data_IF_372866735290
#
_entry.id   IF_372866735290
#
_cell.length_a   1.000
_cell.length_b   1.000
_cell.length_c   1.000
_cell.angle_alpha   90.00
_cell.angle_beta   90.00
_cell.angle_gamma   90.00
#
_symmetry.space_group_name_H-M   'P 1'
#
loop_
_entity.id
_entity.type
_entity.pdbx_description
1 polymer ?
#
# COMPACT_ATOMS: atom_id res chain seq x y z
N UNK A 1 -72.10 -18.00 -2.49
CA UNK A 1 -70.93 -18.03 -1.67
C UNK A 1 -70.80 -16.67 -1.29
N UNK A 2 -71.11 -16.04 -0.56
CA UNK A 2 -70.62 -14.80 -0.28
C UNK A 2 -69.17 -14.00 0.23
N UNK A 3 -68.46 -13.93 -0.46
CA UNK A 3 -67.21 -12.57 0.11
C UNK A 3 -67.54 -11.23 -0.16
N UNK A 4 -67.42 -11.36 1.63
CA UNK A 4 -67.68 -9.92 2.33
C UNK A 4 -66.88 -8.78 1.82
N UNK A 5 -67.04 -7.78 1.08
CA UNK A 5 -66.40 -6.73 0.88
C UNK A 5 -65.31 -6.34 2.08
N UNK A 6 -64.36 -5.87 1.87
CA UNK A 6 -63.40 -5.70 3.10
C UNK A 6 -64.66 -4.53 3.16
N UNK A 7 -64.87 -4.70 4.95
CA UNK A 7 -65.18 -3.88 6.38
C UNK A 7 -64.71 -2.30 5.68
N UNK A 8 -65.22 -1.08 5.76
CA UNK A 8 -64.71 0.16 5.04
C UNK A 8 -63.30 0.50 5.54
N UNK A 9 -63.26 -0.04 6.50
CA UNK A 9 -61.83 0.00 7.33
C UNK A 9 -60.42 -0.70 6.27
N UNK A 10 -60.97 -1.74 5.77
CA UNK A 10 -59.69 -2.30 4.86
C UNK A 10 -59.92 -1.51 3.85
N UNK A 11 -61.16 -0.82 3.34
CA UNK A 11 -60.75 -0.37 1.93
C UNK A 11 -60.14 1.13 1.62
N UNK A 12 -59.93 1.81 3.19
CA UNK A 12 -59.31 3.12 3.09
C UNK A 12 -57.82 2.42 3.53
N UNK A 13 -57.65 1.57 4.02
CA UNK A 13 -56.06 1.27 4.40
C UNK A 13 -55.43 0.47 2.80
N UNK A 14 -56.39 0.18 1.99
CA UNK A 14 -55.69 -0.29 0.65
C UNK A 14 -55.13 1.03 0.05
N UNK A 15 -56.50 1.80 -0.19
CA UNK A 15 -56.18 3.77 -0.74
C UNK A 15 -55.16 4.36 -0.12
N UNK A 16 -55.06 4.18 1.23
CA UNK A 16 -53.78 4.91 1.73
C UNK A 16 -52.75 4.14 1.47
N UNK A 17 -52.71 2.56 1.49
CA UNK A 17 -51.09 2.08 0.77
C UNK A 17 -50.98 2.68 -0.33
N UNK A 18 -52.04 2.23 -1.49
CA UNK A 18 -51.84 2.92 -2.97
C UNK A 18 -50.82 4.16 -2.93
N UNK A 19 -51.29 4.94 -2.18
CA UNK A 19 -51.37 6.42 -1.86
C UNK A 19 -49.51 7.04 -1.76
N UNK A 20 -49.70 6.06 -0.42
CA UNK A 20 -48.25 6.31 -0.15
C UNK A 20 -46.91 5.45 -0.53
N UNK A 21 -47.38 4.03 -1.56
CA UNK A 21 -46.44 3.66 -2.35
C UNK A 21 -46.21 4.65 -3.41
N UNK A 22 -46.91 4.97 -3.71
CA UNK A 22 -47.05 6.29 -5.00
C UNK A 22 -46.12 7.45 -4.77
N UNK A 23 -46.56 7.84 -3.50
CA UNK A 23 -45.76 9.06 -3.05
C UNK A 23 -44.55 8.69 -2.56
N UNK A 24 -43.93 7.91 -1.93
CA UNK A 24 -42.63 6.98 -1.58
C UNK A 24 -41.72 7.24 -2.88
N UNK A 25 -42.67 6.54 -3.88
CA UNK A 25 -41.53 6.57 -5.40
C UNK A 25 -41.71 7.54 -5.81
N UNK A 26 -42.72 8.93 -5.83
CA UNK A 26 -41.89 10.03 -6.38
C UNK A 26 -41.09 10.92 -5.50
N UNK A 27 -41.12 10.65 -4.01
CA UNK A 27 -40.27 11.23 -3.31
C UNK A 27 -38.86 11.11 -3.38
N UNK A 28 -38.24 10.27 -4.37
CA UNK A 28 -36.95 10.02 -4.23
C UNK A 28 -36.24 9.44 -2.97
N UNK A 29 -36.78 9.67 -1.82
CA UNK A 29 -36.12 9.23 -0.31
C UNK A 29 -35.24 7.70 -0.36
N UNK A 30 -36.19 6.83 -1.09
CA UNK A 30 -35.40 5.44 -0.68
C UNK A 30 -33.98 5.73 -1.42
N UNK A 31 -34.16 6.15 -3.01
CA UNK A 31 -33.14 6.21 -3.90
C UNK A 31 -31.82 6.76 -3.54
N UNK A 32 -31.79 8.06 -3.07
CA UNK A 32 -31.01 9.09 -2.91
C UNK A 32 -30.63 8.33 -1.31
N UNK A 33 -30.90 7.39 -0.55
CA UNK A 33 -30.79 6.69 0.34
C UNK A 33 -29.80 5.33 -0.07
N UNK A 34 -30.46 4.95 -0.95
CA UNK A 34 -29.82 3.80 -1.37
C UNK A 34 -28.73 3.96 -2.31
N UNK A 35 -28.64 4.56 -3.22
CA UNK A 35 -27.28 5.20 -4.37
C UNK A 35 -26.09 5.67 -3.15
N UNK A 36 -26.71 6.71 -2.48
CA UNK A 36 -25.43 7.24 -1.29
C UNK A 36 -24.81 5.88 -0.76
N UNK A 37 -25.76 5.00 -0.19
CA UNK A 37 -25.05 3.92 0.53
C UNK A 37 -23.77 2.53 -0.87
N UNK A 38 -24.93 2.45 -1.59
CA UNK A 38 -23.97 1.38 -3.03
C UNK A 38 -22.93 2.62 -3.30
N UNK A 39 -23.26 3.66 -3.51
CA UNK A 39 -21.61 4.85 -4.00
C UNK A 39 -20.69 4.68 -2.44
N UNK A 40 -21.32 4.59 -1.77
CA UNK A 40 -19.76 4.54 -0.37
C UNK A 40 -19.36 3.13 -0.64
N UNK A 41 -19.76 1.98 -0.43
CA UNK A 41 -19.87 1.00 -0.46
C UNK A 41 -18.80 0.45 -1.40
N UNK A 42 -19.03 0.88 -2.96
CA UNK A 42 -18.31 1.00 -4.52
C UNK A 42 -16.72 1.62 -3.71
N UNK A 43 -17.26 2.91 -3.46
CA UNK A 43 -15.87 3.54 -3.20
C UNK A 43 -14.56 2.60 -2.38
N UNK A 44 -15.05 2.79 -0.75
CA UNK A 44 -14.57 1.69 0.19
C UNK A 44 -14.02 0.30 -0.39
N UNK A 45 -14.63 -0.36 -1.38
CA UNK A 45 -14.20 -1.30 -1.69
C UNK A 45 -12.93 -1.33 -3.01
N UNK A 46 -13.66 -0.15 -3.48
CA UNK A 46 -12.21 0.19 -4.78
C UNK A 46 -11.16 0.61 -3.92
N UNK A 47 -11.19 1.19 -3.02
CA UNK A 47 -9.83 1.94 -1.80
C UNK A 47 -9.54 0.57 -1.48
N UNK A 48 -10.13 -0.24 -0.70
CA UNK A 48 -9.40 -1.62 -0.41
C UNK A 48 -8.68 -2.54 -1.55
N UNK A 49 -9.48 -2.88 -2.65
CA UNK A 49 -9.07 -3.42 -4.00
C UNK A 49 -7.35 -2.36 -4.28
N UNK A 50 -7.53 -1.25 -4.43
CA UNK A 50 -5.90 -0.64 -4.40
C UNK A 50 -5.27 -0.42 -3.41
N UNK A 51 -5.52 -0.70 -2.50
CA UNK A 51 -4.12 -1.09 -1.00
C UNK A 51 -3.68 -2.64 -1.32
N UNK A 52 -4.89 -3.30 -1.95
CA UNK A 52 -4.57 -5.15 -2.08
C UNK A 52 -3.51 -5.09 -3.29
N UNK A 53 -3.89 -4.48 -4.24
CA UNK A 53 -2.91 -4.36 -5.28
C UNK A 53 -1.48 -3.78 -4.99
N UNK A 54 -1.84 -2.65 -4.36
CA UNK A 54 -0.13 -2.02 -3.84
C UNK A 54 0.53 -2.93 -3.08
N UNK A 55 0.12 -3.52 -2.29
CA UNK A 55 0.52 -4.67 -1.52
C UNK A 55 1.57 -6.05 -2.37
N UNK A 56 0.42 -6.05 -3.31
CA UNK A 56 0.93 -7.03 -4.08
C UNK A 56 2.22 -6.82 -5.05
N UNK A 57 1.67 -5.57 -5.68
CA UNK A 57 3.01 -5.10 -6.55
C UNK A 57 4.60 -4.96 -5.77
N UNK A 58 4.22 -4.35 -4.52
CA UNK A 58 5.18 -4.21 -3.05
C UNK A 58 5.91 -5.87 -2.99
N UNK A 59 5.07 -6.92 -2.54
CA UNK A 59 5.59 -8.33 -2.62
C UNK A 59 6.34 -8.95 -3.52
N UNK A 60 5.49 -8.15 -4.41
CA UNK A 60 6.18 -9.53 -6.09
C UNK A 60 8.01 -8.48 -6.20
N UNK A 61 7.85 -7.20 -5.46
CA UNK A 61 8.66 -6.84 -6.03
C UNK A 61 10.04 -7.26 -5.09
N UNK A 62 10.11 -7.21 -3.76
CA UNK A 62 10.79 -7.93 -2.82
C UNK A 62 10.92 -9.46 -2.74
N UNK A 63 9.94 -10.39 -3.58
CA UNK A 63 10.32 -11.55 -4.00
C UNK A 63 11.06 -11.54 -5.24
N UNK A 64 11.14 -10.62 -6.06
CA UNK A 64 12.14 -10.47 -7.77
C UNK A 64 13.99 -9.73 -6.71
N UNK A 65 13.52 -9.32 -5.77
CA UNK A 65 15.20 -9.01 -5.00
C UNK A 65 16.02 -10.11 -4.59
N UNK A 66 16.75 -10.92 -5.38
CA UNK A 66 17.57 -11.38 -4.98
C UNK A 66 19.21 -11.18 -3.93
N UNK A 67 18.89 -10.75 -3.05
CA UNK A 67 19.95 -10.51 -2.00
C UNK A 67 21.05 -11.28 -2.24
N UNK A 68 21.97 -11.24 -2.61
CA UNK A 68 23.83 -12.63 -2.58
C UNK A 68 23.84 -13.13 -1.44
N UNK A 69 23.10 -13.44 -0.70
CA UNK A 69 22.73 -14.68 0.35
C UNK A 69 22.00 -15.66 -0.11
N UNK A 70 22.30 -16.54 -0.93
CA UNK A 70 21.25 -17.50 -1.29
C UNK A 70 20.39 -18.43 -0.30
N UNK A 71 20.86 -18.23 1.14
CA UNK A 71 20.51 -18.64 2.45
C UNK A 71 19.03 -18.11 2.98
N UNK A 72 18.99 -16.01 2.80
CA UNK A 72 18.40 -15.26 2.96
C UNK A 72 17.73 -14.76 1.83
N UNK A 73 18.20 -15.09 0.70
CA UNK A 73 16.48 -14.74 -0.39
C UNK A 73 15.68 -15.95 -0.95
N UNK A 74 16.09 -17.52 -0.40
CA UNK A 74 14.85 -18.47 -0.24
C UNK A 74 14.05 -17.95 1.10
N UNK A 75 14.48 -17.39 2.35
CA UNK A 75 14.03 -17.48 3.02
C UNK A 75 12.88 -16.67 3.26
N UNK A 76 13.10 -15.29 2.64
CA UNK A 76 13.05 -14.01 2.51
C UNK A 76 11.56 -14.11 1.54
N UNK A 77 11.57 -15.12 0.23
CA UNK A 77 10.61 -14.81 -0.89
C UNK A 77 9.65 -16.22 -0.43
N UNK A 78 9.82 -17.53 0.17
CA UNK A 78 9.09 -17.98 0.70
C UNK A 78 8.35 -17.66 2.04
N UNK A 79 8.79 -16.69 2.98
CA UNK A 79 8.20 -16.07 3.76
C UNK A 79 6.93 -15.37 3.44
N UNK A 80 7.51 -14.82 1.93
CA UNK A 80 6.48 -13.72 1.36
C UNK A 80 5.14 -14.39 0.84
N UNK A 81 5.35 -15.41 0.59
CA UNK A 81 4.50 -16.55 -0.84
C UNK A 81 3.32 -16.43 -0.15
N UNK A 82 3.25 -16.72 1.46
CA UNK A 82 1.48 -17.19 1.78
C UNK A 82 0.88 -15.80 1.66
N UNK A 83 1.33 -14.67 1.94
CA UNK A 83 1.26 -13.07 1.63
C UNK A 83 0.48 -12.79 0.46
N UNK A 84 1.30 -13.09 -0.67
CA UNK A 84 1.07 -13.32 -2.33
C UNK A 84 0.05 -13.78 -2.35
N UNK A 85 -0.49 -14.92 -2.09
CA UNK A 85 -1.42 -16.07 -2.70
C UNK A 85 -2.53 -15.19 -1.87
N UNK A 86 -2.33 -14.92 -1.03
CA UNK A 86 -3.61 -14.59 0.38
C UNK A 86 -4.51 -13.06 -0.75
N UNK A 87 -3.02 -11.96 -1.29
CA UNK A 87 -3.48 -11.09 -1.42
C UNK A 87 -3.74 -11.26 -3.04
N UNK A 88 -3.64 -12.30 -3.93
CA UNK A 88 -4.25 -12.62 -5.21
C UNK A 88 -5.42 -12.64 -4.63
N UNK A 89 -5.67 -13.96 -4.49
CA UNK A 89 -7.22 -14.50 -3.92
C UNK A 89 -7.93 -13.42 -3.20
N UNK A 90 -7.54 -12.58 -2.68
CA UNK A 90 -8.29 -11.22 -1.63
C UNK A 90 -8.71 -10.41 -3.08
N UNK A 91 -7.79 -9.94 -3.62
CA UNK A 91 -8.19 -9.21 -5.04
C UNK A 91 -9.17 -9.34 -5.57
N UNK A 92 -9.16 -10.73 -6.26
CA UNK A 92 -9.93 -11.62 -7.06
C UNK A 92 -11.62 -11.58 -6.69
N UNK A 93 -11.69 -12.02 -5.02
CA UNK A 93 -12.86 -11.70 -4.68
C UNK A 93 -13.31 -10.32 -4.72
N UNK A 94 -12.94 -9.50 -3.99
CA UNK A 94 -12.90 -7.90 -4.12
C UNK A 94 -13.52 -7.43 -5.64
N UNK A 95 -12.41 -8.09 -6.63
CA UNK A 95 -13.08 -7.50 -7.98
C UNK A 95 -14.93 -7.95 -8.10
N UNK A 96 -14.75 -9.74 -8.06
CA UNK A 96 -16.30 -9.71 -7.93
C UNK A 96 -17.34 -9.32 -7.12
N UNK A 97 -16.97 -8.49 -5.61
CA UNK A 97 -17.62 -7.57 -5.06
C UNK A 97 -18.06 -6.35 -5.58
N UNK A 98 -16.87 -5.72 -6.01
CA UNK A 98 -16.98 -4.49 -6.87
C UNK A 98 -17.77 -4.53 -8.48
N UNK A 99 -18.33 -5.71 -8.73
CA UNK A 99 -18.77 -6.05 -9.60
C UNK A 99 -20.03 -6.29 -9.16
N UNK A 100 -20.45 -7.00 -8.37
CA UNK A 100 -21.82 -7.09 -7.89
C UNK A 100 -22.39 -6.08 -7.31
N UNK A 101 -21.53 -4.76 -6.92
CA UNK A 101 -22.16 -3.55 -6.73
C UNK A 101 -22.23 -2.67 -7.57
N UNK A 102 -21.63 -2.83 -8.63
CA UNK A 102 -21.74 -1.76 -10.13
C UNK A 102 -23.46 -2.45 -10.30
N UNK A 103 -23.56 -3.80 -10.56
CA UNK A 103 -24.26 -4.68 -11.06
C UNK A 103 -26.12 -3.58 -10.43
N UNK A 104 -25.26 -3.85 -8.85
CA UNK A 104 -26.70 -2.65 -8.22
C UNK A 104 -26.65 -1.79 -8.11
N UNK A 105 -26.02 -1.11 -8.67
CA UNK A 105 -26.05 0.55 -8.61
C UNK A 105 -26.98 0.69 -10.49
N UNK A 106 -26.65 0.03 -11.00
CA UNK A 106 -27.13 0.24 -12.64
C UNK A 106 -28.62 -0.70 -12.32
N UNK A 107 -28.72 -1.65 -11.76
CA UNK A 107 -30.46 -1.61 -11.62
C UNK A 107 -30.75 -1.09 -10.98
N UNK A 108 -30.11 0.21 -9.32
CA UNK A 108 -31.16 0.38 -9.00
C UNK A 108 -31.52 1.86 -9.86
N UNK A 109 -30.60 2.49 -10.54
CA UNK A 109 -31.04 3.13 -12.22
C UNK A 109 -32.13 2.88 -12.81
N UNK A 110 -31.96 1.24 -13.16
CA UNK A 110 -32.84 1.37 -13.96
C UNK A 110 -34.45 1.34 -13.36
N UNK A 111 -34.89 0.78 -12.16
CA UNK A 111 -36.02 0.46 -11.57
C UNK A 111 -36.63 2.22 -11.04
N UNK A 112 -35.68 2.80 -10.68
CA UNK A 112 -35.89 4.00 -10.20
C UNK A 112 -36.45 4.81 -11.32
N UNK A 113 -36.50 4.33 -12.49
CA UNK A 113 -36.87 5.36 -13.63
C UNK A 113 -38.21 5.63 -14.34
N UNK A 114 -38.12 7.04 -14.47
CA UNK A 114 -39.83 7.50 -14.01
C UNK A 114 -40.80 6.89 -14.87
N UNK A 115 -40.69 5.98 -15.77
CA UNK A 115 -41.06 5.05 -16.12
C UNK A 115 -42.15 4.18 -15.08
N UNK A 116 -41.44 3.81 -14.00
CA UNK A 116 -41.80 2.95 -13.52
C UNK A 116 -42.72 3.46 -12.34
N UNK A 117 -42.29 4.86 -12.50
CA UNK A 117 -43.24 6.08 -11.21
C UNK A 117 -44.48 6.02 -12.02
N UNK A 118 -44.88 6.44 -13.32
CA UNK A 118 -45.80 6.26 -13.81
C UNK A 118 -46.59 5.47 -14.14
N UNK A 119 -45.71 4.55 -14.10
CA UNK A 119 -46.79 3.07 -14.44
C UNK A 119 -47.22 2.38 -12.80
N UNK A 120 -46.88 2.71 -11.66
CA UNK A 120 -46.96 2.34 -10.60
C UNK A 120 -47.97 3.03 -10.08
N UNK A 121 -48.11 5.03 -10.82
CA UNK A 121 -49.45 5.66 -10.44
C UNK A 121 -50.69 5.12 -11.13
N UNK A 122 -50.36 5.11 -12.39
CA UNK A 122 -51.76 4.37 -13.64
C UNK A 122 -52.33 3.13 -12.59
N UNK A 123 -51.59 2.27 -12.52
CA UNK A 123 -51.88 1.06 -11.76
C UNK A 123 -52.90 1.57 -10.17
N UNK A 124 -52.12 2.22 -9.64
CA UNK A 124 -52.72 2.15 -8.32
C UNK A 124 -54.26 3.12 -8.80
N UNK A 125 -53.77 4.55 -9.45
CA UNK A 125 -55.38 4.90 -9.88
C UNK A 125 -56.18 3.95 -10.57
N UNK A 126 -55.86 2.79 -11.13
CA UNK A 126 -57.13 2.12 -11.88
C UNK A 126 -57.53 0.86 -10.92
N UNK A 127 -56.61 0.24 -10.00
CA UNK A 127 -57.17 -0.11 -8.85
C UNK A 127 -57.82 0.93 -7.79
N UNK A 128 -57.94 1.95 -7.18
CA UNK A 128 -58.71 2.86 -6.87
C UNK A 128 -60.04 3.18 -7.75
N UNK A 129 -59.86 2.98 -9.18
CA UNK A 129 -61.37 3.50 -9.79
C UNK A 129 -61.83 2.05 -9.71
N UNK A 130 -61.66 1.19 -9.89
CA UNK A 130 -62.12 -0.26 -9.89
C UNK A 130 -62.80 -0.72 -8.67
N UNK A 131 -62.61 0.02 -7.14
CA UNK A 131 -63.06 -0.43 -6.17
C UNK A 131 -63.84 0.91 -5.52
N UNK A 132 -64.05 2.27 -6.57
CA UNK A 132 -65.08 2.83 -6.49
C UNK A 132 -66.22 2.14 -7.07
N UNK A 133 -65.84 1.70 -8.63
CA UNK A 133 -67.20 0.97 -9.38
C UNK A 133 -67.71 -0.17 -8.83
N UNK A 134 -66.78 -1.05 -7.93
CA UNK A 134 -67.28 -1.98 -6.86
C UNK A 134 -66.91 -3.06 -8.34
N UNK A 135 -66.06 -2.97 -9.47
CA UNK A 135 -65.78 -4.06 -10.28
C UNK A 135 -64.69 -5.00 -10.27
N UNK A 136 -65.09 -6.29 -9.19
CA UNK A 136 -64.76 -7.29 -9.05
C UNK A 136 -63.92 -8.18 -10.04
N UNK A 137 -64.24 -7.99 -11.16
CA UNK A 137 -63.55 -8.89 -12.66
C UNK A 137 -62.25 -7.94 -13.00
N UNK A 138 -61.80 -6.90 -12.76
CA UNK A 138 -60.88 -6.00 -13.10
C UNK A 138 -59.88 -5.52 -11.39
N UNK A 139 -60.31 -5.91 -11.02
CA UNK A 139 -59.65 -5.21 -9.33
C UNK A 139 -58.93 -6.46 -9.06
N UNK A 140 -58.99 -7.68 -9.09
CA UNK A 140 -58.17 -8.84 -8.88
C UNK A 140 -57.07 -8.61 -9.60
N UNK A 141 -57.01 -8.80 -11.05
CA UNK A 141 -55.95 -8.65 -12.03
C UNK A 141 -54.40 -7.21 -11.98
N UNK A 142 -55.50 -6.50 -11.92
CA UNK A 142 -54.90 -5.04 -11.65
C UNK A 142 -54.38 -4.73 -10.49
N UNK A 143 -55.05 -5.31 -8.83
CA UNK A 143 -54.35 -5.41 -8.00
C UNK A 143 -52.52 -6.48 -7.74
N UNK A 144 -53.01 -7.21 -8.44
CA UNK A 144 -51.50 -7.77 -8.85
C UNK A 144 -50.56 -7.75 -9.38
N UNK A 145 -51.19 -7.04 -10.65
CA UNK A 145 -50.13 -5.78 -11.79
C UNK A 145 -49.83 -4.94 -10.84
N UNK A 146 -50.37 -3.89 -9.78
CA UNK A 146 -49.68 -3.17 -8.73
C UNK A 146 -48.95 -3.68 -7.98
N UNK A 147 -49.16 -4.74 -7.30
CA UNK A 147 -48.10 -5.58 -6.17
C UNK A 147 -46.54 -5.72 -6.97
N UNK A 148 -46.87 -6.18 -7.68
CA UNK A 148 -45.74 -6.74 -8.82
C UNK A 148 -44.87 -5.97 -9.38
N UNK A 149 -45.08 -4.67 -9.60
CA UNK A 149 -44.40 -3.12 -10.26
C UNK A 149 -43.86 -2.99 -8.87
N UNK A 150 -45.00 -2.56 -7.71
CA UNK A 150 -44.80 -2.22 -6.65
C UNK A 150 -43.60 -2.56 -5.98
N UNK A 151 -43.40 -4.23 -5.73
CA UNK A 151 -42.32 -4.79 -5.48
C UNK A 151 -41.44 -5.07 -6.40
N UNK A 152 -41.44 -4.88 -7.77
CA UNK A 152 -39.90 -4.80 -8.77
C UNK A 152 -39.15 -3.92 -7.85
N UNK A 153 -40.30 -2.22 -8.15
CA UNK A 153 -39.53 -0.80 -7.47
C UNK A 153 -38.87 -0.58 -6.20
N UNK A 154 -39.77 -1.20 -5.35
CA UNK A 154 -39.43 -1.25 -3.83
C UNK A 154 -38.41 -2.05 -3.65
N UNK A 155 -38.35 -3.53 -3.99
CA UNK A 155 -37.38 -4.54 -3.71
C UNK A 155 -35.84 -4.08 -3.64
N UNK A 156 -34.97 -3.92 -4.27
CA UNK A 156 -33.88 -3.05 -4.58
C UNK A 156 -33.44 -2.27 -3.42
N UNK A 157 -34.44 -0.76 -3.20
CA UNK A 157 -33.94 -0.01 -2.35
C UNK A 157 -34.41 -0.49 -0.52
N UNK A 158 -34.92 -1.59 -0.27
CA UNK A 158 -35.48 -2.48 0.62
C UNK A 158 -33.90 -3.33 1.36
N UNK A 159 -33.85 -4.17 0.10
CA UNK A 159 -32.33 -4.72 -0.05
C UNK A 159 -31.57 -3.66 0.68
N UNK A 160 -31.06 -2.53 0.08
CA UNK A 160 -29.85 -1.95 0.38
C UNK A 160 -29.81 -0.78 1.18
N UNK A 161 -31.41 -0.46 1.84
CA UNK A 161 -31.84 -0.36 2.79
C UNK A 161 -31.51 -1.37 4.25
N UNK A 162 -31.97 -2.30 4.13
CA UNK A 162 -31.26 -3.92 5.03
C UNK A 162 -29.59 -3.48 5.26
N UNK A 163 -29.02 -3.51 4.11
CA UNK A 163 -28.21 -4.11 4.44
C UNK A 163 -27.06 -2.62 4.87
N UNK A 164 -27.40 -1.03 4.33
CA UNK A 164 -26.92 -0.25 5.24
C UNK A 164 -27.12 -0.16 6.35
N UNK A 165 -28.40 -0.96 6.88
CA UNK A 165 -28.49 -0.87 8.50
C UNK A 165 -27.54 -2.15 9.13
N UNK A 166 -27.08 -3.31 8.45
CA UNK A 166 -26.37 -4.07 8.90
C UNK A 166 -24.79 -3.48 8.95
N UNK A 167 -24.83 -2.63 7.48
CA UNK A 167 -23.35 -2.52 7.83
C UNK A 167 -22.53 -1.65 8.61
N UNK A 168 -23.48 -0.16 9.29
CA UNK A 168 -23.68 0.38 10.11
C UNK A 168 -23.73 0.06 11.49
N UNK A 169 -23.89 -0.71 12.09
CA UNK A 169 -24.51 -1.13 12.87
C UNK A 169 -23.68 -2.57 13.40
N UNK A 170 -23.00 -2.86 12.44
CA UNK A 170 -21.87 -4.27 12.64
C UNK A 170 -20.61 -4.18 12.07
N UNK A 171 -20.27 -3.56 10.99
CA UNK A 171 -19.34 -3.96 10.10
C UNK A 171 -18.75 -2.99 9.77
N UNK A 172 -19.21 -1.73 9.73
CA UNK A 172 -18.23 -0.70 9.46
C UNK A 172 -17.34 -0.42 10.27
N UNK A 173 -17.16 0.11 11.52
CA UNK A 173 -15.79 0.26 12.25
C UNK A 173 -14.82 -0.77 11.99
N UNK A 174 -15.43 -2.17 12.28
CA UNK A 174 -14.37 -2.97 11.91
C UNK A 174 -13.40 -3.10 11.08
N UNK A 175 -14.35 -3.03 9.78
CA UNK A 175 -13.88 -2.96 7.95
C UNK A 175 -13.08 -1.99 8.34
N UNK A 176 -12.89 -0.62 8.58
CA UNK A 176 -12.43 0.58 9.06
C UNK A 176 -11.23 0.28 9.64
N UNK A 177 -11.00 0.20 10.72
CA UNK A 177 -9.33 -0.53 11.29
C UNK A 177 -9.11 -1.83 10.55
N UNK A 178 -9.42 -2.66 10.70
CA UNK A 178 -8.94 -3.70 9.36
C UNK A 178 -8.16 -3.17 8.12
N UNK A 179 -8.96 -2.39 7.41
CA UNK A 179 -8.53 -1.60 6.51
C UNK A 179 -7.54 -0.77 6.81
N UNK A 180 -7.39 -0.02 7.96
CA UNK A 180 -5.65 0.77 8.48
C UNK A 180 -5.18 -0.03 8.79
N UNK A 181 -5.39 -1.32 9.40
CA UNK A 181 -4.03 -2.41 9.65
C UNK A 181 -3.38 -2.76 8.35
N UNK A 182 -4.31 -2.85 6.75
CA UNK A 182 -3.96 -2.83 5.88
C UNK A 182 -2.88 -2.29 5.58
N UNK A 183 -3.49 -0.82 5.35
CA UNK A 183 -2.51 0.58 5.13
C UNK A 183 -1.00 0.43 6.04
N UNK A 184 -0.87 -0.06 7.11
CA UNK A 184 -0.10 0.09 8.28
C UNK A 184 1.00 -0.76 7.47
N UNK A 185 0.75 -2.22 7.66
CA UNK A 185 1.38 -3.18 6.61
C UNK A 185 2.10 -2.89 5.00
N UNK A 186 1.06 -1.97 4.76
CA UNK A 186 1.63 -1.41 3.47
C UNK A 186 2.91 -0.50 3.59
N UNK A 187 2.64 0.47 4.48
CA UNK A 187 3.84 1.06 4.84
C UNK A 187 5.11 0.53 5.41
N UNK A 188 5.11 -0.21 5.90
CA UNK A 188 6.15 -1.36 6.95
C UNK A 188 7.07 -2.23 5.40
N UNK A 189 6.25 -2.71 4.62
CA UNK A 189 6.75 -2.88 2.96
C UNK A 189 7.24 -2.40 2.48
N UNK A 190 6.92 -0.89 2.14
CA UNK A 190 7.81 0.23 1.38
C UNK A 190 9.03 0.67 1.95
N UNK A 191 8.58 0.66 3.22
CA UNK A 191 10.03 1.11 4.34
C UNK A 191 11.74 -0.21 3.57
N UNK A 192 10.87 -1.53 3.76
CA UNK A 192 11.66 -2.58 3.80
C UNK A 192 12.36 -2.72 2.01
N UNK A 193 11.67 -1.87 1.18
CA UNK A 193 11.66 -2.21 -0.20
C UNK A 193 12.37 -1.25 -0.34
N UNK A 194 12.30 0.22 0.25
CA UNK A 194 13.85 1.13 0.36
C UNK A 194 15.02 0.89 1.07
N UNK A 195 14.69 -0.23 2.12
CA UNK A 195 15.89 -0.53 2.52
C UNK A 195 16.38 -1.61 1.60
N UNK A 196 16.11 -2.47 0.67
CA UNK A 196 16.47 -3.42 0.22
C UNK A 196 17.21 -2.84 -1.05
N UNK A 197 16.95 -1.40 -1.61
CA UNK A 197 17.75 -0.99 -2.79
C UNK A 197 16.57 -1.66 -4.07
N UNK A 198 15.37 -2.01 -3.61
CA UNK A 198 14.06 -2.47 -4.48
C UNK A 198 13.77 -1.34 -5.24
N UNK A 199 14.18 0.17 -5.02
CA UNK A 199 13.28 0.72 -5.50
C UNK A 199 13.89 2.07 -6.61
N UNK A 200 15.08 2.09 -7.39
CA UNK A 200 15.77 2.41 -8.44
C UNK A 200 15.84 1.20 -9.65
N UNK A 201 15.14 2.14 -10.72
CA UNK A 201 15.70 1.06 -12.03
C UNK A 201 17.24 0.70 -12.26
N UNK A 202 17.80 -0.05 -12.31
CA UNK A 202 19.10 -0.67 -12.80
C UNK A 202 20.12 0.38 -12.80
N UNK A 203 19.60 1.06 -14.05
CA UNK A 203 19.78 2.54 -14.71
C UNK A 203 20.20 3.50 -14.38
N UNK A 204 19.73 3.77 -12.91
CA UNK A 204 19.70 5.00 -11.60
C UNK A 204 20.75 4.48 -10.86
N UNK A 205 20.78 3.11 -10.86
CA UNK A 205 21.68 2.55 -9.59
C UNK A 205 23.08 2.98 -10.12
N UNK A 206 23.33 2.43 -11.70
CA UNK A 206 24.43 2.94 -12.15
C UNK A 206 25.19 4.19 -12.28
N UNK A 207 23.97 5.01 -12.54
CA UNK A 207 24.34 6.65 -12.93
C UNK A 207 24.56 7.26 -11.64
N UNK A 208 24.10 7.09 -10.21
CA UNK A 208 24.47 7.22 -9.31
C UNK A 208 25.80 6.63 -8.50
N UNK A 209 26.38 5.49 -9.08
CA UNK A 209 27.79 4.83 -8.58
C UNK A 209 28.76 5.28 -9.89
N UNK A 210 28.53 5.52 -10.97
CA UNK A 210 29.52 6.46 -11.75
C UNK A 210 29.52 7.85 -11.45
N UNK A 211 28.69 8.56 -10.80
CA UNK A 211 28.93 9.42 -10.06
C UNK A 211 29.32 9.80 -8.96
N UNK A 212 29.69 9.16 -8.34
CA UNK A 212 30.54 8.67 -6.84
C UNK A 212 31.62 8.02 -7.06
N UNK A 213 32.06 7.34 -8.27
CA UNK A 213 33.78 7.02 -8.82
C UNK A 213 33.79 8.27 -9.23
N UNK A 214 33.33 9.21 -9.77
CA UNK A 214 33.81 10.53 -10.35
C UNK A 214 34.03 11.36 -9.17
N UNK A 215 33.41 11.15 -7.69
CA UNK A 215 33.67 12.63 -7.12
C UNK A 215 34.51 11.64 -6.20
N UNK A 216 35.60 10.18 -5.94
CA UNK A 216 36.22 10.02 -5.40
C UNK A 216 37.56 9.84 -6.47
N UNK A 217 37.68 9.55 -7.59
CA UNK A 217 38.87 9.87 -8.57
C UNK A 217 39.40 11.63 -8.76
N UNK A 218 38.44 12.47 -8.90
CA UNK A 218 38.39 13.94 -8.31
C UNK A 218 38.83 13.76 -6.70
N UNK A 219 38.63 13.60 -5.55
CA UNK A 219 39.19 13.79 -4.48
C UNK A 219 40.73 12.80 -4.62
N UNK A 220 41.13 11.68 -5.02
CA UNK A 220 42.51 11.33 -5.06
C UNK A 220 43.52 12.13 -5.66
N UNK A 221 42.49 13.10 -7.30
CA UNK A 221 43.79 13.92 -7.72
C UNK A 221 44.29 15.14 -6.79
N UNK A 222 42.94 15.43 -6.20
CA UNK A 222 43.42 16.89 -5.51
C UNK A 222 44.57 16.45 -3.97
N UNK A 223 44.41 15.02 -3.18
CA UNK A 223 45.09 14.88 -2.44
C UNK A 223 46.56 14.74 -2.71
N UNK A 224 46.84 14.21 -4.40
CA UNK A 224 47.96 13.98 -4.93
C UNK A 224 48.78 15.00 -5.33
N UNK A 225 48.15 16.11 -5.77
CA UNK A 225 48.17 17.80 -5.73
C UNK A 225 49.05 18.25 -4.47
N UNK A 226 48.16 17.75 -3.28
CA UNK A 226 48.86 18.62 -1.80
C UNK A 226 49.53 17.67 -1.55
N UNK A 227 50.07 16.44 -1.34
CA UNK A 227 51.06 15.71 -1.82
C UNK A 227 52.15 16.40 -2.06
N UNK A 228 52.15 16.33 -3.57
CA UNK A 228 53.17 16.75 -4.10
C UNK A 228 53.70 18.32 -3.82
N UNK A 229 52.82 19.43 -3.63
CA UNK A 229 53.22 20.35 -2.94
C UNK A 229 53.93 20.57 -1.32
N UNK A 230 53.17 20.16 -0.84
CA UNK A 230 53.61 19.52 0.65
C UNK A 230 54.81 18.73 0.90
N UNK A 231 55.45 18.01 -0.29
CA UNK A 231 57.08 17.26 -0.44
C UNK A 231 57.56 18.24 -1.04
N UNK A 232 57.26 19.40 -1.76
CA UNK A 232 58.33 20.17 -2.01
C UNK A 232 58.76 21.60 -1.18
N UNK A 233 57.25 21.47 -0.19
CA UNK A 233 57.90 22.37 1.40
C UNK A 233 58.85 21.52 2.29
N UNK A 234 58.42 20.39 2.29
CA UNK A 234 59.52 19.05 3.07
C UNK A 234 60.43 19.70 2.58
N UNK A 235 60.97 19.01 1.18
CA UNK A 235 62.19 19.05 1.15
C UNK A 235 63.13 20.51 1.63
N UNK A 236 62.46 21.91 0.98
CA UNK A 236 62.76 23.03 1.11
C UNK A 236 63.36 23.65 2.71
N UNK A 237 62.40 23.00 3.58
CA UNK A 237 62.05 22.75 5.18
C UNK A 237 63.49 22.08 5.58
N UNK A 238 63.51 20.62 4.68
CA UNK A 238 64.98 20.06 5.99
C UNK A 238 66.31 20.52 4.90
N UNK A 239 66.36 21.20 3.71
CA UNK A 239 67.61 22.03 3.12
C UNK A 239 68.03 23.01 4.11
N UNK A 240 66.61 23.96 4.77
CA UNK A 240 66.91 25.55 5.33
C UNK A 240 67.39 24.58 6.80
N UNK A 241 66.54 23.93 7.22
CA UNK A 241 67.17 23.23 8.48
C UNK A 241 68.39 22.32 8.68
N UNK A 242 69.41 21.89 7.90
CA UNK A 242 70.73 21.13 7.32
C UNK A 242 71.38 22.43 7.41
N UNK A 243 70.78 23.85 6.27
CA UNK A 243 72.07 25.59 6.52
C UNK A 243 72.18 25.05 7.33
N UNK A 244 70.40 25.59 8.49
CA UNK A 244 71.15 25.98 10.09
C UNK A 244 71.40 25.22 11.02
N UNK A 245 71.44 24.12 11.03
CA UNK A 245 72.35 23.09 11.61
C UNK A 245 74.08 23.38 11.80
N UNK A 246 74.41 23.22 10.17
CA UNK A 246 75.70 23.44 9.55
C UNK A 246 75.87 24.71 9.65
N UNK A 247 75.22 26.36 9.96
CA UNK A 247 76.09 27.27 10.90
C UNK A 247 75.68 27.18 12.34
N UNK A 248 75.46 26.45 13.21
CA UNK A 248 75.32 26.39 14.18
C UNK A 248 76.80 25.77 15.08
N UNK A 249 77.60 25.96 14.80
CA UNK A 249 79.19 25.85 15.55
C UNK A 249 79.41 24.61 16.57
N UNK A 250 78.60 22.98 16.31
CA UNK A 250 79.04 22.42 17.35
C UNK A 250 77.79 21.99 18.12
N UNK A 251 76.82 22.92 18.67
CA UNK A 251 76.19 22.90 19.68
C UNK A 251 74.34 22.27 19.66
N UNK A 252 74.19 21.96 18.11
CA UNK A 252 73.13 21.47 17.53
C UNK A 252 73.56 20.16 16.95
N UNK A 253 72.67 19.31 16.57
CA UNK A 253 73.30 18.16 15.64
C UNK A 253 71.52 17.32 15.49
N UNK A 254 71.67 16.63 14.61
CA UNK A 254 70.36 15.99 13.80
C UNK A 254 69.72 14.66 14.98
N UNK A 255 70.72 14.48 15.87
CA UNK A 255 70.52 13.14 17.12
C UNK A 255 70.10 14.13 18.44
N UNK A 256 70.87 15.42 18.47
CA UNK A 256 70.71 16.28 19.73
C UNK A 256 69.23 17.22 19.63
N UNK A 257 68.48 17.60 18.74
CA UNK A 257 67.05 18.35 18.94
C UNK A 257 66.10 18.64 19.77
N UNK A 258 66.43 18.12 20.93
CA UNK A 258 65.20 18.07 21.82
C UNK A 258 66.01 18.57 22.89
N UNK A 259 67.45 18.84 22.99
CA UNK A 259 68.24 19.47 23.79
C UNK A 259 68.55 21.27 23.65
N UNK A 260 67.99 21.55 25.20
CA UNK A 260 67.84 22.81 25.19
C UNK A 260 68.93 23.60 24.53
N UNK A 261 70.29 23.40 24.24
CA UNK A 261 71.64 23.47 23.65
C UNK A 261 71.30 24.12 22.13
N UNK A 262 70.19 23.95 21.58
CA UNK A 262 69.91 24.14 20.39
C UNK A 262 69.29 25.75 19.93
N UNK A 263 69.79 26.42 18.75
CA UNK A 263 69.34 27.99 19.02
C UNK A 263 67.79 27.82 18.55
N UNK A 264 67.25 29.19 19.35
CA UNK A 264 65.55 29.07 19.01
C UNK A 264 65.16 28.93 17.29
N UNK A 265 65.91 29.22 16.33
CA UNK A 265 65.49 29.51 14.83
C UNK A 265 65.63 27.56 14.27
N UNK A 266 66.97 27.02 14.90
CA UNK A 266 66.62 25.34 14.44
C UNK A 266 65.76 24.57 15.13
N UNK A 267 65.63 24.96 16.37
CA UNK A 267 64.03 24.02 17.01
C UNK A 267 62.61 24.60 16.45
N UNK A 268 62.41 25.74 15.51
CA UNK A 268 61.41 26.24 15.10
C UNK A 268 61.44 25.67 13.70
N UNK A 269 62.61 25.60 12.86
CA UNK A 269 62.74 24.59 11.65
C UNK A 269 62.37 23.21 11.70
N UNK A 270 62.86 22.50 13.10
CA UNK A 270 63.04 21.51 12.99
C UNK A 270 61.44 20.78 13.77
N UNK A 271 60.60 22.25 13.92
CA UNK A 271 59.45 21.41 14.34
C UNK A 271 58.43 21.84 13.31
N UNK A 272 58.92 22.76 12.15
CA UNK A 272 58.12 22.55 10.88
C UNK A 272 58.21 21.66 9.98
N UNK A 273 59.63 21.49 10.06
CA UNK A 273 59.80 19.77 9.20
C UNK A 273 59.00 18.79 9.68
N UNK A 274 58.92 18.69 10.89
CA UNK A 274 58.18 17.34 11.62
C UNK A 274 56.52 17.69 11.49
N UNK A 275 56.13 19.02 11.11
CA UNK A 275 54.59 19.07 11.23
C UNK A 275 54.21 18.64 10.11
N UNK A 276 55.06 19.45 8.62
CA UNK A 276 54.99 18.74 7.31
C UNK A 276 55.41 17.67 6.69
N UNK A 277 56.23 16.40 7.63
CA UNK A 277 56.21 15.22 7.45
C UNK A 277 55.22 14.55 8.01
N UNK A 278 54.33 14.86 9.32
CA UNK A 278 53.24 14.25 9.81
C UNK A 278 52.17 14.64 9.06
N UNK A 279 51.74 15.83 7.83
CA UNK A 279 51.35 16.61 7.07
C UNK A 279 51.04 15.61 5.78
N UNK A 280 51.99 15.49 5.56
CA UNK A 280 52.58 14.06 4.06
C UNK A 280 52.10 12.98 4.59
N UNK A 281 52.27 12.23 5.71
CA UNK A 281 51.71 11.09 6.22
C UNK A 281 50.39 10.64 6.06
N UNK A 282 49.24 11.99 6.66
CA UNK A 282 47.74 12.09 6.92
C UNK A 282 47.59 11.57 5.78
N UNK A 283 48.44 12.90 4.43
CA UNK A 283 47.82 13.05 3.24
C UNK A 283 47.76 11.44 2.56
N UNK A 284 48.91 10.62 2.64
CA UNK A 284 49.17 9.76 1.95
C UNK A 284 48.42 8.21 2.53
N UNK A 285 47.89 8.54 4.07
CA UNK A 285 47.28 7.50 4.56
C UNK A 285 45.66 7.48 3.81
N UNK A 286 45.01 9.03 4.11
CA UNK A 286 43.82 9.47 3.12
C UNK A 286 44.15 9.00 1.21
N UNK A 287 44.95 8.87 0.61
CA UNK A 287 45.61 8.67 -0.54
C UNK A 287 45.01 7.07 -0.40
N UNK A 288 45.39 6.29 0.26
CA UNK A 288 45.27 4.68 0.39
C UNK A 288 44.08 4.64 0.88
N UNK A 289 42.93 5.18 1.35
CA UNK A 289 41.85 4.65 2.15
C UNK A 289 41.27 5.08 0.76
N UNK A 290 41.25 6.02 -0.29
CA UNK A 290 40.33 6.61 -1.15
C UNK A 290 40.46 5.29 -2.47
N UNK A 291 42.00 4.83 -1.83
CA UNK A 291 42.62 4.59 -3.78
C UNK A 291 41.49 2.40 -3.07
N UNK A 292 41.17 2.22 -1.97
CA UNK A 292 40.57 0.86 -1.26
C UNK A 292 39.29 1.05 -1.85
N UNK A 293 38.71 2.53 -1.65
CA UNK A 293 37.51 2.68 -1.67
C UNK A 293 37.13 3.00 -3.00
N UNK A 294 37.52 3.35 -4.09
CA UNK A 294 37.25 3.28 -5.45
C UNK A 294 37.46 1.71 -6.21
N UNK A 295 38.29 1.26 -5.78
CA UNK A 295 38.91 -0.32 -5.83
C UNK A 295 36.91 -1.28 -5.67
N UNK A 296 36.95 -0.82 -4.18
CA UNK A 296 35.56 -1.55 -3.37
C UNK A 296 34.64 -1.05 -4.80
N UNK A 297 34.63 0.09 -4.90
CA UNK A 297 32.96 1.08 -5.65
C UNK A 297 33.02 0.74 -7.31
N UNK A 298 34.58 -0.07 -7.84
CA UNK A 298 34.63 -0.44 -8.98
C UNK A 298 34.15 -1.30 -9.13
N UNK A 299 34.38 -2.59 -8.29
CA UNK A 299 33.74 -4.03 -7.87
C UNK A 299 32.53 -4.07 -8.29
N UNK A 300 31.78 -3.02 -7.00
CA UNK A 300 30.16 -2.96 -6.80
C UNK A 300 29.65 -2.18 -8.01
N UNK A 301 30.06 -1.51 -9.30
CA UNK A 301 29.65 -1.14 -10.48
C UNK A 301 29.75 -1.90 -11.40
N UNK A 302 31.01 -2.82 -11.57
CA UNK A 302 30.98 -3.80 -12.74
C UNK A 302 29.35 -5.11 -12.36
N UNK A 303 29.46 -5.25 -10.84
CA UNK A 303 28.65 -6.37 -10.21
C UNK A 303 26.97 -5.73 -10.64
N UNK A 304 26.56 -4.26 -10.76
CA UNK A 304 25.58 -3.83 -11.41
C UNK A 304 25.29 -3.92 -12.69
N UNK A 305 26.46 -3.68 -13.54
CA UNK A 305 26.08 -4.01 -14.92
C UNK A 305 26.09 -5.32 -15.01
N UNK A 306 26.05 -6.11 -14.41
CA UNK A 306 26.57 -7.85 -14.54
C UNK A 306 24.59 -8.40 -14.55
N UNK A 307 24.15 -7.19 -13.31
CA UNK A 307 23.01 -7.74 -12.92
C UNK A 307 22.08 -6.78 -13.52
N UNK A 308 22.29 -5.87 -14.42
CA UNK A 308 21.76 -4.95 -15.40
C UNK A 308 21.42 -5.81 -16.70
N UNK A 309 22.62 -7.24 -17.14
CA UNK A 309 22.23 -7.28 -18.04
C UNK A 309 21.95 -9.07 -17.75
N UNK A 310 21.10 -9.37 -16.36
CA UNK A 310 20.93 -10.54 -16.60
C UNK A 310 21.58 -11.68 -15.71
N UNK A 311 23.23 -11.17 -15.76
CA UNK A 311 24.13 -12.20 -15.18
C UNK A 311 24.15 -12.05 -13.41
N UNK A 312 24.97 -13.09 -13.42
CA UNK A 312 25.10 -13.56 -11.77
C UNK A 312 26.48 -12.98 -11.55
N UNK A 313 26.70 -12.12 -10.25
CA UNK A 313 27.74 -11.99 -9.41
C UNK A 313 28.45 -12.68 -8.58
N UNK A 314 29.83 -12.52 -8.42
CA UNK A 314 30.19 -13.61 -7.65
C UNK A 314 30.13 -13.97 -6.34
N UNK A 315 30.78 -15.54 -5.56
CA UNK A 315 30.21 -16.49 -5.16
C UNK A 315 30.87 -15.88 -3.63
N UNK A 316 31.22 -14.40 -3.53
CA UNK A 316 32.11 -14.38 -2.06
C UNK A 316 31.84 -12.76 -1.49
N UNK A 317 30.58 -12.08 -1.47
CA UNK A 317 30.08 -11.07 -0.55
C UNK A 317 29.42 -11.79 0.18
N UNK A 318 28.83 -12.33 0.71
CA UNK A 318 27.85 -12.98 1.78
C UNK A 318 29.03 -12.98 3.30
N UNK A 319 30.09 -13.34 3.35
CA UNK A 319 30.89 -13.29 4.69
C UNK A 319 31.47 -11.73 5.07
N UNK A 320 30.01 -11.85 6.24
CA UNK A 320 30.52 -10.99 7.82
C UNK A 320 30.04 -10.12 7.18
N UNK A 321 28.75 -9.45 7.13
CA UNK A 321 27.83 -8.56 8.09
C UNK A 321 27.94 -9.19 9.07
N UNK A 322 28.04 -9.18 10.55
CA UNK A 322 27.62 -9.86 11.55
C UNK A 322 25.79 -9.71 12.27
N UNK A 323 25.58 -10.67 12.10
CA UNK A 323 24.13 -10.80 12.66
C UNK A 323 24.41 -12.09 13.41
N UNK A 324 23.92 -11.96 14.29
CA UNK A 324 24.10 -13.07 15.58
C UNK A 324 22.49 -14.18 14.84
N UNK A 325 22.67 -15.30 15.31
CA UNK A 325 21.53 -16.13 14.75
C UNK A 325 19.96 -15.93 15.74
N UNK A 326 20.26 -15.17 16.98
CA UNK A 326 19.46 -14.94 17.92
C UNK A 326 18.52 -13.39 17.28
N UNK A 327 19.13 -12.77 17.12
CA UNK A 327 18.48 -11.57 16.24
C UNK A 327 17.85 -11.53 15.10
N UNK A 328 18.29 -12.36 14.25
CA UNK A 328 17.52 -13.26 12.87
C UNK A 328 16.33 -13.92 13.18
N UNK A 329 16.32 -14.55 14.58
CA UNK A 329 15.06 -15.61 14.81
C UNK A 329 14.42 -14.44 15.70
N UNK A 330 14.39 -13.25 15.99
CA UNK A 330 13.66 -12.31 17.15
C UNK A 330 12.91 -11.53 15.87
N UNK A 331 13.78 -11.32 14.84
CA UNK A 331 13.11 -10.31 13.73
C UNK A 331 12.38 -11.75 12.58
N UNK A 332 12.18 -12.71 12.55
CA UNK A 332 11.66 -13.69 11.99
C UNK A 332 9.92 -13.92 12.86
N UNK A 333 10.13 -13.99 13.88
CA UNK A 333 9.24 -13.91 15.02
C UNK A 333 8.65 -12.56 15.03
N UNK A 334 9.11 -11.85 15.29
CA UNK A 334 8.57 -10.41 15.01
C UNK A 334 7.62 -10.24 13.16
N UNK A 335 8.06 -11.13 12.33
CA UNK A 335 7.54 -10.68 10.99
C UNK A 335 6.33 -11.51 11.12
N UNK A 336 6.41 -12.94 11.61
CA UNK A 336 4.99 -13.62 11.67
C UNK A 336 4.29 -13.54 12.61
N UNK A 337 4.29 -12.08 13.57
CA UNK A 337 3.06 -11.83 14.03
C UNK A 337 2.30 -10.51 13.53
N UNK A 338 3.01 -9.97 12.64
CA UNK A 338 2.78 -8.79 11.31
C UNK A 338 2.40 -9.89 10.13
N UNK A 339 2.91 -10.41 10.01
CA UNK A 339 1.98 -11.44 8.82
C UNK A 339 0.51 -12.19 9.21
N UNK A 340 0.62 -12.78 10.65
CA UNK A 340 -0.57 -13.04 10.91
C UNK A 340 -1.83 -12.82 10.97
N UNK A 341 -1.53 -12.05 11.52
CA UNK A 341 -2.20 -10.11 12.01
C UNK A 341 -2.80 -9.88 10.61
N UNK A 342 -2.19 -9.77 9.36
CA UNK A 342 -2.86 -9.29 8.50
C UNK A 342 -3.30 -10.20 7.54
N UNK A 343 -2.88 -11.29 7.94
CA UNK A 343 -3.45 -12.51 7.14
C UNK A 343 -5.43 -12.33 7.72
N UNK A 344 -5.46 -12.68 9.52
CA UNK A 344 -6.55 -12.50 9.63
C UNK A 344 -7.31 -11.07 9.51
N UNK A 345 -6.84 -10.08 9.50
CA UNK A 345 -7.66 -8.54 8.94
C UNK A 345 -8.18 -8.63 7.26
N UNK A 346 -7.39 -9.30 6.68
CA UNK A 346 -7.98 -9.12 5.17
C UNK A 346 -8.82 -10.67 5.04
N UNK A 347 -9.12 -11.65 5.72
CA UNK A 347 -10.07 -12.54 5.55
C UNK A 347 -11.04 -12.01 6.58
N UNK A 348 -10.93 -11.33 7.40
CA UNK A 348 -11.94 -11.05 8.01
C UNK A 348 -12.97 -9.78 7.11
N UNK A 349 -12.18 -8.95 6.38
CA UNK A 349 -12.38 -7.58 5.70
C UNK A 349 -12.87 -8.65 4.26
N UNK A 350 -12.23 -9.77 3.74
CA UNK A 350 -13.24 -10.50 2.76
C UNK A 350 -14.25 -10.61 3.13
N UNK A 351 -14.34 -11.52 4.14
CA UNK A 351 -16.01 -11.77 4.55
C UNK A 351 -16.94 -10.91 4.82
N UNK A 352 -16.63 -10.06 5.11
CA UNK A 352 -17.36 -8.81 5.37
C UNK A 352 -17.87 -7.67 4.44
N UNK A 353 -16.58 -7.98 2.81
CA UNK A 353 -17.46 -7.21 1.72
C UNK A 353 -18.07 -8.57 1.17
N UNK A 354 -17.89 -10.11 0.99
CA UNK A 354 -18.68 -10.51 0.48
C UNK A 354 -20.06 -10.99 1.18
N UNK A 355 -20.02 -10.65 2.60
CA UNK A 355 -21.82 -10.74 3.38
C UNK A 355 -22.25 -9.59 2.71
N UNK A 356 -22.00 -8.38 2.82
CA UNK A 356 -22.54 -6.93 2.05
C UNK A 356 -22.60 -7.16 0.47
N UNK A 357 -21.99 -7.63 0.56
CA UNK A 357 -22.31 -7.35 -1.68
C UNK A 357 -22.58 -8.27 -1.83
N UNK A 358 -23.11 -9.43 -1.59
CA UNK A 358 -23.39 -10.49 -2.24
C UNK A 358 -24.84 -11.57 -0.89
N UNK A 359 -24.42 -11.48 0.17
CA UNK A 359 -24.58 -12.87 1.12
C UNK A 359 -25.68 -11.83 1.40
N UNK A 360 -26.03 -11.33 2.12
CA UNK A 360 -27.10 -10.42 2.75
C UNK A 360 -28.00 -10.07 1.39
N UNK A 361 -27.73 -9.10 0.31
CA UNK A 361 -28.73 -9.06 -0.48
C UNK A 361 -29.59 -10.26 -1.00
N UNK A 362 -28.59 -11.24 -1.33
CA UNK A 362 -29.17 -12.66 -1.32
C UNK A 362 -30.92 -13.27 -0.40
N UNK A 363 -29.91 -13.07 0.71
CA UNK A 363 -30.74 -13.61 1.56
C UNK A 363 -32.21 -12.37 1.72
N UNK A 364 -32.13 -11.63 1.89
CA UNK A 364 -33.07 -10.41 1.52
C UNK A 364 -33.51 -10.75 0.87
N UNK A 365 -33.31 -10.83 -0.39
CA UNK A 365 -34.54 -10.93 -1.83
C UNK A 365 -35.09 -12.32 -1.81
N UNK A 366 -34.43 -13.38 -1.18
CA UNK A 366 -35.10 -14.59 -1.19
C UNK A 366 -36.23 -14.68 -0.02
N UNK A 367 -36.25 -13.87 1.64
CA UNK A 367 -36.62 -13.81 2.47
C UNK A 367 -38.03 -12.64 2.06
N UNK A 368 -37.80 -11.76 0.94
CA UNK A 368 -39.05 -10.77 0.13
C UNK A 368 -39.59 -11.52 -1.10
N UNK A 369 -38.75 -12.56 -1.65
CA UNK A 369 -39.68 -13.77 -2.58
C UNK A 369 -40.66 -14.09 -1.75
N UNK A 370 -40.38 -15.21 -0.35
CA UNK A 370 -40.95 -15.93 0.00
C UNK A 370 -42.35 -15.19 0.82
N UNK A 371 -41.57 -14.12 1.25
CA UNK A 371 -42.91 -13.58 1.58
C UNK A 371 -44.17 -12.99 0.75
N UNK A 372 -43.46 -12.48 -0.45
CA UNK A 372 -44.29 -12.63 -1.56
C UNK A 372 -45.49 -13.51 -1.77
N UNK A 373 -44.44 -15.03 -2.03
CA UNK A 373 -45.28 -16.32 -2.39
C UNK A 373 -46.51 -16.04 -1.57
N UNK A 374 -45.91 -16.29 -0.29
CA UNK A 374 -46.85 -16.63 1.27
C UNK A 374 -47.80 -15.65 0.81
N UNK A 375 -47.89 -14.17 0.93
CA UNK A 375 -49.29 -13.64 0.51
C UNK A 375 -49.81 -14.26 -0.63
N UNK A 376 -48.78 -14.14 -2.11
CA UNK A 376 -50.09 -14.80 -3.03
C UNK A 376 -51.10 -15.66 -2.73
N UNK A 377 -50.79 -16.53 -1.83
CA UNK A 377 -51.26 -18.14 -1.52
C UNK A 377 -52.68 -17.82 -0.44
N UNK A 378 -52.37 -16.42 0.31
CA UNK A 378 -53.70 -15.95 1.06
C UNK A 378 -54.21 -14.58 0.25
N UNK A 379 -54.12 -14.19 -0.84
CA UNK A 379 -55.35 -13.60 -1.25
C UNK A 379 -55.79 -14.20 -2.41
N UNK A 380 -56.73 -14.31 -2.14
CA UNK A 380 -57.79 -15.21 -2.97
C UNK A 380 -58.70 -14.39 -4.23
#
# INVERSE_FOLDING_TARGET
MAYTLPAQRRAAALVIGLVLATAVAWSGLLEDYSEDYVNRAFAGAGLIYATARGINALVSVLQGTELDVVFVTVAVGEALDPINDLIERFSDFILVALGSLALQKILLGLVSHNLFNALLTALAAAVAYTLLRRDIRLYRPLLRAFLVIAFLRFSLGLVVLANNWVDRTFLLEQDLQRHAAMESFQGELREASALAGAGAAPDVQIEQAEAQLNRLASQRLRNEQSLQEVGRELAAAEAELDQLISADQLSCTRLTLSRHTCSPAVLRAATTEAQLEQTADVLRDKSAQIASAVEDQEEALECLHKRARGERCGLLDSVRSAVSPQQLRDKITELEGSVNAFAENTIDLLVSLLLKSVAIPLLFFYLLLRLLRSSWTRFP
#
